data_IF_119989312011
#
_entry.id   IF_119989312011
#
_cell.length_a   1.000
_cell.length_b   1.000
_cell.length_c   1.000
_cell.angle_alpha   90.00
_cell.angle_beta   90.00
_cell.angle_gamma   90.00
#
_symmetry.space_group_name_H-M   'P 1'
#
loop_
_entity.id
_entity.type
_entity.pdbx_description
1 polymer ?
#
# COMPACT_ATOMS: atom_id res chain seq x y z
N UNK A 1 -8.08 6.75 -9.21
CA UNK A 1 -7.34 5.84 -8.02
C UNK A 1 -5.63 6.14 -8.28
N UNK A 2 -4.97 6.42 -9.26
CA UNK A 2 -3.65 6.56 -9.52
C UNK A 2 -3.23 7.54 -8.18
N UNK A 3 -3.74 8.73 -7.69
CA UNK A 3 -3.26 9.71 -7.23
C UNK A 3 -3.01 9.15 -5.75
N UNK A 4 -3.98 7.93 -5.12
CA UNK A 4 -4.55 7.81 -3.74
C UNK A 4 -3.24 6.21 -3.71
N UNK A 5 -3.09 6.17 -4.77
CA UNK A 5 -1.70 4.90 -4.49
C UNK A 5 -0.91 5.21 -4.23
N UNK A 6 -0.49 6.22 -4.44
CA UNK A 6 0.83 7.13 -3.88
C UNK A 6 1.21 7.19 -2.48
N UNK A 7 0.44 6.86 -1.74
CA UNK A 7 0.68 6.35 0.04
C UNK A 7 1.27 4.87 -0.21
N UNK A 8 1.63 4.20 -1.36
CA UNK A 8 2.78 3.32 -1.26
C UNK A 8 4.18 3.52 -0.83
N UNK A 9 4.22 5.23 -1.07
CA UNK A 9 5.51 5.38 -0.87
C UNK A 9 6.19 5.23 0.39
N UNK A 10 5.21 5.33 1.44
CA UNK A 10 5.58 4.69 2.73
C UNK A 10 4.92 3.46 3.21
N UNK A 11 5.41 3.15 4.53
CA UNK A 11 4.81 2.02 5.36
C UNK A 11 5.70 0.39 4.78
N UNK A 12 5.13 -0.63 5.22
CA UNK A 12 5.66 -1.65 5.18
C UNK A 12 4.68 -2.47 4.18
N UNK A 13 4.94 -4.02 3.91
CA UNK A 13 3.77 -4.70 3.36
C UNK A 13 4.36 -5.56 3.98
N UNK A 14 3.79 -6.69 5.08
CA UNK A 14 3.94 -8.93 4.72
C UNK A 14 4.06 -9.05 3.77
N UNK A 15 5.24 -9.91 3.76
CA UNK A 15 5.91 -11.00 3.08
C UNK A 15 4.45 -11.70 1.92
N UNK A 16 3.53 -11.78 3.02
CA UNK A 16 2.25 -12.50 2.83
C UNK A 16 1.07 -12.06 1.53
N UNK A 17 1.94 -11.00 1.44
CA UNK A 17 1.06 -10.12 0.28
C UNK A 17 1.20 -9.73 -0.86
N UNK A 18 2.53 -10.69 -1.09
CA UNK A 18 3.11 -10.59 -2.30
C UNK A 18 4.16 -11.89 -2.80
N UNK A 19 4.44 -12.93 -1.69
CA UNK A 19 5.24 -13.49 -2.29
C UNK A 19 4.56 -14.83 -2.83
N UNK A 20 3.14 -14.99 -3.39
CA UNK A 20 2.88 -15.50 -4.83
C UNK A 20 3.46 -14.44 -5.95
N UNK A 21 3.60 -13.28 -5.92
CA UNK A 21 4.57 -13.02 -7.50
C UNK A 21 5.90 -13.34 -7.41
N UNK A 22 6.65 -13.77 -6.41
CA UNK A 22 7.74 -14.11 -5.77
C UNK A 22 8.19 -15.92 -6.28
N UNK A 23 7.51 -16.24 -6.04
CA UNK A 23 7.34 -17.78 -6.10
C UNK A 23 6.64 -18.69 -6.68
N UNK A 24 4.90 -18.36 -7.15
CA UNK A 24 4.02 -19.43 -7.20
C UNK A 24 3.25 -18.05 -7.88
N UNK A 25 3.86 -17.81 -9.73
CA UNK A 25 2.84 -16.49 -9.70
C UNK A 25 2.05 -17.64 -10.72
N UNK A 26 2.11 -18.17 -11.69
CA UNK A 26 1.29 -19.12 -11.93
C UNK A 26 1.95 -20.33 -12.54
N UNK A 27 1.42 -21.47 -13.45
CA UNK A 27 1.75 -22.81 -13.52
C UNK A 27 3.08 -22.35 -15.11
N UNK A 28 3.04 -21.26 -15.67
CA UNK A 28 4.00 -21.22 -16.50
C UNK A 28 5.27 -20.00 -16.08
N UNK A 29 4.77 -19.24 -15.44
CA UNK A 29 5.88 -18.23 -14.59
C UNK A 29 5.56 -18.76 -13.44
N UNK A 30 6.96 -19.12 -12.54
CA UNK A 30 7.07 -19.12 -10.91
C UNK A 30 7.07 -17.99 -10.35
N UNK A 31 7.86 -16.83 -11.23
CA UNK A 31 8.22 -15.77 -10.62
C UNK A 31 7.21 -14.87 -11.25
N UNK A 32 6.29 -13.63 -11.01
CA UNK A 32 6.00 -12.53 -11.99
C UNK A 32 7.45 -11.96 -12.89
N UNK A 33 6.61 -12.19 -14.41
CA UNK A 33 7.33 -11.86 -15.06
C UNK A 33 7.92 -9.96 -15.56
N UNK A 34 6.53 -9.25 -15.03
CA UNK A 34 6.58 -7.72 -14.66
C UNK A 34 7.24 -7.34 -13.71
N UNK A 35 7.73 -8.46 -12.51
CA UNK A 35 8.79 -7.73 -11.87
C UNK A 35 9.79 -7.69 -11.66
N UNK A 36 10.88 -7.07 -11.59
CA UNK A 36 11.96 -6.88 -12.35
C UNK A 36 12.92 -8.01 -11.45
N UNK A 37 13.81 -9.03 -11.96
CA UNK A 37 14.59 -10.44 -11.53
C UNK A 37 15.30 -9.66 -10.54
N UNK A 38 15.99 -8.16 -10.27
CA UNK A 38 17.34 -8.33 -9.53
C UNK A 38 16.31 -7.64 -8.18
N UNK A 39 15.20 -6.79 -8.10
CA UNK A 39 14.79 -6.74 -7.12
C UNK A 39 13.86 -7.86 -6.50
N UNK A 40 13.31 -8.70 -7.35
CA UNK A 40 12.92 -9.76 -7.31
C UNK A 40 13.90 -10.90 -6.03
N UNK A 41 14.94 -10.98 -6.50
CA UNK A 41 16.13 -11.78 -5.87
C UNK A 41 16.38 -10.71 -4.31
N UNK A 42 16.46 -10.01 -4.58
CA UNK A 42 15.95 -8.84 -3.26
C UNK A 42 15.06 -9.20 -2.38
N UNK A 43 14.40 -8.98 -2.97
CA UNK A 43 12.75 -9.35 -2.11
C UNK A 43 12.95 -10.61 -1.66
N UNK A 44 13.42 -11.47 -2.39
CA UNK A 44 13.58 -13.33 -1.92
C UNK A 44 14.29 -13.43 -0.76
N UNK A 45 15.60 -12.47 -0.90
CA UNK A 45 16.37 -12.67 0.38
C UNK A 45 15.65 -12.30 1.50
N UNK A 46 14.69 -11.27 1.61
CA UNK A 46 14.44 -10.51 3.16
C UNK A 46 13.19 -11.37 2.83
N UNK A 47 12.35 -12.01 1.93
CA UNK A 47 11.13 -12.33 2.59
C UNK A 47 11.45 -14.22 1.60
N UNK A 48 11.93 -15.09 2.73
CA UNK A 48 11.79 -16.52 1.88
C UNK A 48 10.03 -17.01 1.97
N UNK A 49 10.07 -18.21 1.22
CA UNK A 49 8.80 -18.60 1.29
C UNK A 49 7.59 -19.03 2.74
N UNK A 50 7.79 -18.70 3.68
CA UNK A 50 7.48 -19.10 4.79
C UNK A 50 7.78 -17.52 5.83
N UNK A 51 7.61 -16.41 5.12
CA UNK A 51 8.50 -15.26 5.82
C UNK A 51 6.67 -14.39 6.61
N UNK A 52 7.35 -14.25 8.16
CA UNK A 52 6.32 -13.65 8.34
C UNK A 52 6.75 -11.78 8.89
N UNK A 53 7.98 -11.64 8.24
CA UNK A 53 8.53 -10.43 8.56
C UNK A 53 7.42 -9.34 7.38
N UNK A 54 7.75 -8.25 7.23
CA UNK A 54 7.65 -7.22 6.25
C UNK A 54 9.06 -7.02 5.54
N UNK A 55 8.23 -6.04 4.66
CA UNK A 55 9.51 -5.46 3.27
C UNK A 55 8.60 -4.16 3.21
N UNK A 56 9.49 -2.88 3.03
CA UNK A 56 9.16 -1.06 2.39
C UNK A 56 8.33 -1.81 1.38
N UNK A 57 7.36 -0.56 1.51
CA UNK A 57 6.61 -0.72 0.17
C UNK A 57 7.32 0.02 -1.12
N UNK A 58 8.11 0.73 -0.85
CA UNK A 58 9.01 1.76 -1.89
C UNK A 58 10.50 1.12 -1.06
N UNK A 59 11.28 1.05 -2.30
CA UNK A 59 12.56 0.16 -2.05
C UNK A 59 13.70 1.37 -2.41
N UNK A 60 13.26 2.25 -2.85
CA UNK A 60 14.01 3.09 -3.40
C UNK A 60 13.93 4.42 -2.93
N UNK A 61 12.62 4.91 -2.80
CA UNK A 61 12.45 6.07 -2.10
C UNK A 61 13.17 7.45 -3.41
N UNK A 62 12.92 7.70 -4.51
CA UNK A 62 13.06 8.95 -4.96
C UNK A 62 11.81 9.58 -5.88
N UNK A 63 10.93 10.62 -5.44
CA UNK A 63 9.97 11.03 -6.00
C UNK A 63 10.61 11.76 -7.36
N UNK A 64 9.63 11.41 -8.37
CA UNK A 64 10.32 11.87 -9.51
C UNK A 64 8.58 13.13 -9.71
N UNK A 65 9.39 14.63 -9.88
CA UNK A 65 8.31 15.17 -9.23
C UNK A 65 7.09 15.75 -8.42
N UNK A 66 7.74 15.59 -7.28
CA UNK A 66 6.97 15.90 -6.14
C UNK A 66 6.02 16.64 -5.95
N UNK A 67 5.74 18.07 -6.72
CA UNK A 67 5.09 19.05 -7.04
C UNK A 67 3.15 18.66 -7.20
N UNK A 68 3.85 18.28 -8.26
CA UNK A 68 2.62 17.78 -9.05
C UNK A 68 1.63 16.92 -8.23
N UNK A 69 2.80 15.50 -7.80
CA UNK A 69 1.85 14.46 -7.58
C UNK A 69 1.36 14.80 -5.55
N UNK A 70 1.89 15.91 -5.00
CA UNK A 70 1.52 16.22 -3.92
C UNK A 70 -0.11 17.17 -4.16
N UNK A 71 0.05 17.65 -4.81
CA UNK A 71 -1.47 18.25 -5.06
C UNK A 71 -2.46 17.05 -5.68
N UNK A 72 -2.17 16.38 -6.36
CA UNK A 72 -2.67 15.47 -6.91
C UNK A 72 -3.38 14.29 -5.80
N UNK A 73 -2.59 14.19 -5.25
CA UNK A 73 -2.64 13.19 -3.78
C UNK A 73 -3.41 14.08 -2.70
N UNK A 74 -3.04 15.84 -2.44
CA UNK A 74 -4.10 16.33 -1.48
C UNK A 74 -5.38 16.36 -1.70
N UNK A 75 -6.02 16.66 -2.99
CA UNK A 75 -7.25 16.51 -3.86
C UNK A 75 -7.61 15.84 -3.50
N UNK A 76 -7.13 14.41 -3.35
CA UNK A 76 -7.98 13.39 -3.39
C UNK A 76 -8.46 12.56 -2.25
N UNK A 77 -7.59 12.97 -1.40
CA UNK A 77 -7.72 12.75 0.18
C UNK A 77 -8.88 13.54 0.70
N UNK A 78 -9.02 14.80 -0.20
CA UNK A 78 -9.72 15.59 0.43
C UNK A 78 -11.51 15.43 -0.05
N UNK A 79 -11.31 14.56 -1.65
CA UNK A 79 -12.49 13.81 -1.80
C UNK A 79 -12.65 12.72 -0.90
N UNK A 80 -11.84 11.80 -0.53
CA UNK A 80 -12.08 10.71 0.19
C UNK A 80 -12.62 11.24 1.42
N UNK A 81 -12.39 12.13 2.01
CA UNK A 81 -12.90 12.11 3.55
C UNK A 81 -14.60 12.67 3.36
N UNK A 82 -15.02 13.33 2.49
CA UNK A 82 -16.19 13.44 2.05
C UNK A 82 -16.88 12.44 1.62
N UNK A 83 -17.04 11.35 1.72
CA UNK A 83 -17.26 10.20 1.25
C UNK A 83 -18.32 9.75 2.69
N UNK A 84 -19.42 9.76 2.49
CA UNK A 84 -20.15 8.59 3.49
C UNK A 84 -20.78 9.26 4.56
N UNK A 85 -20.16 10.70 5.12
CA UNK A 85 -19.89 11.47 6.07
C UNK A 85 -21.49 11.81 6.64
N UNK A 86 -21.22 11.42 8.22
CA UNK A 86 -22.23 11.86 9.23
C UNK A 86 -22.32 13.19 9.62
N UNK A 87 -23.23 13.96 9.00
CA UNK A 87 -23.69 15.10 9.16
C UNK A 87 -24.38 15.64 10.36
N UNK A 88 -24.75 16.90 11.15
CA UNK A 88 -25.80 17.24 11.39
C UNK A 88 -26.32 16.10 12.85
N UNK A 89 -27.39 15.26 13.17
CA UNK A 89 -27.89 14.65 14.45
C UNK A 89 -27.41 13.22 13.72
N UNK A 90 -27.36 13.04 12.96
CA UNK A 90 -26.83 11.70 12.47
C UNK A 90 -25.41 10.82 12.87
N UNK A 91 -25.43 9.90 13.78
CA UNK A 91 -24.39 9.37 14.44
C UNK A 91 -23.99 9.99 15.80
N UNK A 92 -22.66 9.82 16.55
CA UNK A 92 -22.47 10.18 17.79
C UNK A 92 -20.98 10.83 17.94
N UNK A 93 -20.63 11.63 18.90
CA UNK A 93 -19.49 12.15 19.22
C UNK A 93 -18.63 11.40 20.41
N UNK A 94 -18.24 10.22 19.83
CA UNK A 94 -17.21 8.76 20.46
C UNK A 94 -16.47 9.68 21.53
N UNK A 95 -16.99 9.19 23.08
CA UNK A 95 -15.86 9.56 24.08
C UNK A 95 -14.49 8.28 24.03
N UNK A 96 -14.61 7.26 23.76
CA UNK A 96 -13.70 6.68 23.16
C UNK A 96 -14.03 5.93 21.62
N UNK A 97 -12.80 6.37 20.73
CA UNK A 97 -12.80 6.07 19.84
C UNK A 97 -13.26 4.31 19.32
N UNK A 98 -12.70 3.35 20.32
CA UNK A 98 -12.58 1.79 20.31
C UNK A 98 -14.30 1.27 20.33
N UNK A 99 -15.46 2.18 20.87
CA UNK A 99 -16.18 1.92 21.40
C UNK A 99 -17.36 2.69 20.69
N UNK A 100 -18.47 1.93 21.30
CA UNK A 100 -19.63 2.87 21.24
C UNK A 100 -20.16 3.42 22.58
N UNK A 101 -20.57 4.66 22.65
CA UNK A 101 -21.18 5.42 24.11
C UNK A 101 -21.95 4.20 24.52
#
# INVERSE_FOLDING_TARGET
>A
MTALSGAHSIGLSQCSNFLSRLYRFNSSHPQDPTLDSKFANFLKKKCPENAINSADLDAVTPYHNPEVWIKDFAEAMVHLRNLDVLTGTKGEIRNKCGAVN
#
